data_IF_206846461713
#
_entry.id   IF_206846461713
#
_cell.length_a   1.000
_cell.length_b   1.000
_cell.length_c   1.000
_cell.angle_alpha   90.00
_cell.angle_beta   90.00
_cell.angle_gamma   90.00
#
_symmetry.space_group_name_H-M   'P 1'
#
loop_
_entity.id
_entity.type
_entity.pdbx_description
1 polymer ?
#
# COMPACT_ATOMS: atom_id res chain seq x y z
N UNK A 1 16.56 -11.92 -10.87
CA UNK A 1 15.45 -12.80 -10.87
C UNK A 1 14.78 -12.30 -9.06
N UNK A 2 15.68 -11.84 -8.29
CA UNK A 2 15.44 -11.47 -6.85
C UNK A 2 14.06 -11.01 -6.40
N UNK A 3 14.32 -10.07 -7.32
CA UNK A 3 13.60 -8.11 -6.50
C UNK A 3 12.33 -8.20 -6.12
N UNK A 4 11.18 -9.08 -6.92
CA UNK A 4 10.08 -9.11 -6.87
C UNK A 4 9.91 -9.93 -5.66
N UNK A 5 9.72 -11.04 -5.93
CA UNK A 5 9.63 -11.84 -4.76
C UNK A 5 9.95 -11.61 -3.28
N UNK A 6 11.21 -10.58 -2.88
CA UNK A 6 11.35 -10.06 -2.10
C UNK A 6 10.46 -8.47 -1.79
N UNK A 7 9.95 -7.99 -2.77
CA UNK A 7 8.93 -7.25 -2.85
C UNK A 7 7.56 -7.70 -2.21
N UNK A 8 7.15 -8.70 -2.85
CA UNK A 8 5.88 -9.56 -2.23
C UNK A 8 6.02 -9.73 -1.01
N UNK A 9 7.38 -10.43 -0.30
CA UNK A 9 7.43 -10.82 1.02
C UNK A 9 7.15 -9.57 2.04
N UNK A 10 7.78 -8.98 1.85
CA UNK A 10 7.54 -7.24 2.75
C UNK A 10 6.13 -6.93 2.17
N UNK A 11 5.20 -6.90 1.32
CA UNK A 11 4.04 -6.25 1.58
C UNK A 11 3.00 -7.21 2.31
N UNK A 12 3.48 -8.50 2.31
CA UNK A 12 2.96 -9.71 2.51
C UNK A 12 2.96 -9.46 4.52
N UNK A 13 4.11 -9.18 4.80
CA UNK A 13 4.75 -8.58 6.09
C UNK A 13 3.56 -7.21 6.75
N UNK A 14 3.81 -6.02 6.18
CA UNK A 14 3.12 -4.69 6.16
C UNK A 14 1.59 -5.29 6.19
N UNK A 15 0.92 -6.14 5.20
CA UNK A 15 -0.12 -6.38 5.57
C UNK A 15 -0.74 -7.30 6.75
N UNK A 16 -0.14 -7.91 7.46
CA UNK A 16 0.23 -8.77 8.22
C UNK A 16 -0.03 -7.85 9.27
N UNK A 17 0.88 -6.79 9.33
CA UNK A 17 1.05 -6.11 10.48
C UNK A 17 -0.02 -4.62 10.98
N UNK A 18 -0.43 -4.75 9.62
CA UNK A 18 -2.50 -3.24 9.36
C UNK A 18 -3.58 -4.66 9.46
N UNK A 19 -3.23 -5.88 9.43
CA UNK A 19 -4.38 -6.24 10.05
C UNK A 19 -4.17 -6.54 11.41
N UNK A 20 -2.98 -7.42 12.16
CA UNK A 20 -2.99 -7.00 13.70
C UNK A 20 -3.15 -5.43 13.89
N UNK A 21 -3.14 -4.20 13.60
CA UNK A 21 -3.33 -3.33 13.96
C UNK A 21 -4.84 -3.29 13.04
N UNK A 22 -5.77 -4.20 13.29
CA UNK A 22 -6.76 -4.14 13.24
C UNK A 22 -7.78 -3.23 12.15
N UNK A 23 -7.15 -3.15 10.92
CA UNK A 23 -7.60 -2.69 9.79
C UNK A 23 -7.54 -3.90 8.79
N UNK A 24 -8.20 -3.82 7.79
CA UNK A 24 -9.00 -4.66 6.68
C UNK A 24 -7.66 -4.06 5.54
N UNK A 25 -6.43 -4.88 5.24
CA UNK A 25 -5.56 -3.49 4.00
C UNK A 25 -5.56 -4.88 2.86
N UNK A 26 -5.66 -3.56 1.59
CA UNK A 26 -5.93 -3.91 0.39
C UNK A 26 -4.54 -3.64 -0.07
N UNK A 27 -3.64 -4.58 -0.57
CA UNK A 27 -2.50 -4.27 -1.11
C UNK A 27 -2.28 -5.09 -2.67
N UNK A 28 -2.73 -3.96 -3.50
CA UNK A 28 -2.73 -4.22 -5.22
C UNK A 28 -1.13 -5.03 -5.95
N UNK A 29 0.29 -4.25 -5.15
CA UNK A 29 1.05 -5.09 -5.03
C UNK A 29 1.53 -6.54 -4.91
N UNK A 30 0.52 -7.59 -4.36
CA UNK A 30 0.81 -8.47 -3.82
C UNK A 30 -0.44 -9.73 -5.13
N UNK A 31 -1.45 -9.00 -5.13
CA UNK A 31 -2.29 -10.01 -6.48
C UNK A 31 -2.35 -9.16 -7.81
N UNK A 32 -2.15 -8.10 -8.28
CA UNK A 32 -2.08 -7.25 -9.48
C UNK A 32 -1.30 -8.64 -10.60
N UNK A 33 0.16 -8.78 -9.95
CA UNK A 33 0.93 -9.35 -10.75
C UNK A 33 0.67 -10.78 -10.89
N UNK A 34 -0.40 -11.17 -10.24
CA UNK A 34 -0.63 -12.75 -10.78
C UNK A 34 -1.46 -13.09 -11.75
N UNK A 35 -1.74 -11.36 -12.40
CA UNK A 35 -2.49 -11.15 -13.70
C UNK A 35 -2.17 -10.55 -14.52
N UNK A 36 -1.60 -9.46 -14.21
CA UNK A 36 -0.71 -8.35 -15.13
C UNK A 36 0.59 -8.40 -14.90
N UNK A 37 1.22 -8.23 -16.27
CA UNK A 37 2.15 -8.18 -16.68
C UNK A 37 2.93 -6.61 -16.88
N UNK A 38 3.75 -6.00 -15.90
CA UNK A 38 4.25 -5.09 -15.92
C UNK A 38 5.11 -4.16 -16.87
N UNK A 39 5.74 -5.72 -17.23
CA UNK A 39 6.86 -5.45 -19.03
C UNK A 39 5.73 -4.87 -20.17
N UNK A 40 4.12 -5.41 -20.01
CA UNK A 40 3.31 -4.56 -20.85
C UNK A 40 2.79 -3.31 -20.01
N UNK A 41 3.22 -2.22 -21.53
CA UNK A 41 2.49 -1.10 -21.30
C UNK A 41 0.98 -0.34 -20.20
N UNK A 42 0.36 -1.15 -21.42
CA UNK A 42 -1.00 -0.84 -21.18
C UNK A 42 -1.42 -1.74 -20.01
N UNK A 43 -0.65 -2.72 -19.71
CA UNK A 43 -1.06 -3.82 -18.43
C UNK A 43 -0.29 -2.79 -16.86
N UNK A 44 0.81 -2.46 -17.20
CA UNK A 44 1.40 -1.39 -16.30
C UNK A 44 -0.12 -0.03 -16.02
N UNK A 45 -0.09 0.44 -16.86
CA UNK A 45 -1.28 1.54 -16.72
C UNK A 45 -2.58 0.79 -16.30
N UNK A 46 -2.55 -0.18 -16.27
CA UNK A 46 -4.22 -0.89 -15.68
C UNK A 46 -3.74 -1.41 -14.34
N UNK A 47 -2.58 -1.91 -14.00
CA UNK A 47 -2.04 -1.52 -12.44
C UNK A 47 -2.46 -0.48 -11.60
N UNK A 48 -2.03 0.77 -12.42
CA UNK A 48 -1.97 1.79 -11.88
C UNK A 48 -3.04 2.44 -11.44
N UNK A 49 -4.48 2.50 -12.53
CA UNK A 49 -5.87 2.77 -12.41
C UNK A 49 -6.28 1.82 -11.02
N UNK A 50 -5.98 0.82 -11.08
CA UNK A 50 -6.70 -0.24 -10.38
C UNK A 50 -5.93 -0.32 -9.04
N UNK A 51 -5.09 0.34 -8.62
CA UNK A 51 -4.35 0.67 -7.39
C UNK A 51 -5.37 2.33 -6.86
N UNK A 52 -5.18 2.97 -7.93
CA UNK A 52 -5.93 4.61 -7.90
C UNK A 52 -8.28 3.88 -6.91
N UNK A 53 -8.11 3.22 -8.12
CA UNK A 53 -9.52 2.99 -7.89
C UNK A 53 -9.71 2.26 -6.28
N UNK A 54 -8.98 1.73 -5.99
CA UNK A 54 -8.84 0.75 -4.56
C UNK A 54 -8.48 1.94 -3.66
N UNK A 55 -7.77 2.50 -4.00
CA UNK A 55 -7.40 4.17 -2.75
C UNK A 55 -8.75 4.57 -2.78
N UNK A 56 -9.54 5.08 -3.73
CA UNK A 56 -10.74 5.92 -3.98
C UNK A 56 -11.73 5.20 -3.13
N UNK A 57 -11.75 3.90 -2.73
CA UNK A 57 -12.47 3.53 -1.68
C UNK A 57 -11.83 3.17 -0.19
N UNK A 58 -11.17 3.37 -0.16
CA UNK A 58 -10.19 3.50 1.16
C UNK A 58 -10.25 4.55 2.19
N UNK A 59 -10.48 4.55 3.30
CA UNK A 59 -10.11 5.18 4.21
C UNK A 59 -8.99 6.08 4.78
N UNK A 60 -8.30 4.73 4.82
CA UNK A 60 -6.67 5.46 4.95
C UNK A 60 -5.63 4.82 3.98
N UNK A 61 -4.60 5.64 3.47
CA UNK A 61 -3.87 5.28 2.96
C UNK A 61 -2.12 4.71 3.65
N UNK A 62 -2.10 3.74 3.71
CA UNK A 62 -0.83 3.07 4.82
C UNK A 62 0.19 2.94 4.08
N UNK A 63 1.67 3.86 3.99
CA UNK A 63 2.92 3.93 3.48
C UNK A 63 3.68 3.32 4.09
N UNK A 64 4.65 2.18 3.91
CA UNK A 64 5.28 1.49 4.20
C UNK A 64 7.06 1.41 3.71
N UNK A 65 7.90 1.10 4.30
CA UNK A 65 9.39 1.08 3.92
C UNK A 65 10.25 2.37 4.47
N UNK A 66 11.15 2.81 4.27
CA UNK A 66 12.12 4.12 4.64
C UNK A 66 12.66 4.90 3.83
N UNK A 67 11.97 4.89 2.40
CA UNK A 67 11.98 5.34 1.47
C UNK A 67 11.25 5.82 0.58
N UNK A 68 10.91 6.90 -0.25
CA UNK A 68 9.60 7.09 -0.59
C UNK A 68 10.15 7.36 -2.05
N UNK A 69 9.69 6.69 -2.86
CA UNK A 69 9.23 6.63 -4.23
C UNK A 69 8.48 7.86 -4.95
N UNK A 70 8.83 8.08 -6.48
CA UNK A 70 7.90 8.75 -6.92
C UNK A 70 6.14 8.23 -7.13
N UNK A 71 6.24 7.15 -7.38
CA UNK A 71 5.04 6.33 -6.92
C UNK A 71 4.41 6.83 -5.99
N UNK A 72 4.83 6.52 -3.97
CA UNK A 72 4.44 6.51 -3.45
C UNK A 72 4.13 7.95 -3.47
N UNK A 73 4.57 8.71 -3.89
CA UNK A 73 4.41 10.38 -3.63
C UNK A 73 3.47 10.89 -4.19
N UNK A 74 3.25 10.36 -5.68
CA UNK A 74 1.53 10.53 -6.24
C UNK A 74 0.70 10.17 -5.70
N UNK A 75 0.58 8.71 -4.97
CA UNK A 75 -0.53 8.34 -4.09
C UNK A 75 -0.72 9.42 -3.03
N UNK A 76 -0.07 9.22 -2.23
CA UNK A 76 -0.07 10.36 -0.68
C UNK A 76 -0.93 11.72 -1.59
N UNK A 77 -0.44 12.07 -2.74
CA UNK A 77 -1.17 13.53 -3.34
C UNK A 77 -2.88 13.05 -3.73
N UNK A 78 -2.72 12.12 -4.25
CA UNK A 78 -3.94 11.72 -4.53
C UNK A 78 -5.11 11.73 -3.20
N UNK A 79 -4.53 10.64 -2.08
CA UNK A 79 -4.83 10.35 -1.07
C UNK A 79 -5.57 11.94 -0.22
N UNK A 80 -4.67 12.83 0.04
CA UNK A 80 -4.83 13.82 0.51
C UNK A 80 -5.84 14.85 -0.35
N UNK A 81 -6.40 15.00 -2.03
CA UNK A 81 -6.88 15.42 -2.92
C UNK A 81 -8.26 14.81 -2.18
N UNK A 82 -8.40 13.64 -2.06
CA UNK A 82 -9.52 12.91 -1.59
C UNK A 82 -10.10 12.76 -0.31
N UNK A 83 -9.41 13.54 0.65
CA UNK A 83 -9.78 13.54 2.35
C UNK A 83 -9.52 12.23 2.74
N UNK A 84 -8.44 11.10 2.02
CA UNK A 84 -8.06 9.69 2.53
C UNK A 84 -7.10 10.61 3.81
N UNK A 85 -6.88 10.12 4.74
CA UNK A 85 -5.74 9.65 5.83
C UNK A 85 -4.57 9.26 5.10
N UNK A 86 -3.56 9.68 4.71
CA UNK A 86 -2.06 8.79 5.03
C UNK A 86 -1.30 9.37 5.79
N UNK A 87 -0.78 7.58 6.24
CA UNK A 87 -0.09 7.46 7.18
C UNK A 87 0.95 6.37 7.33
N UNK A 88 1.61 6.42 8.23
CA UNK A 88 2.51 5.40 7.93
C UNK A 88 2.31 3.90 8.77
N UNK A 89 2.94 2.73 9.05
CA UNK A 89 2.69 1.86 9.75
C UNK A 89 3.47 1.93 10.98
N UNK A 90 4.36 2.71 11.29
CA UNK A 90 4.50 3.08 12.45
C UNK A 90 3.95 3.95 13.20
N UNK A 91 2.99 4.88 12.55
CA UNK A 91 2.34 6.22 13.08
C UNK A 91 1.01 5.10 13.71
N UNK A 92 0.67 4.29 13.07
CA UNK A 92 -0.56 3.00 13.22
C UNK A 92 -0.12 2.29 14.58
N UNK A 93 1.35 1.49 14.69
CA UNK A 93 1.25 0.64 15.53
C UNK A 93 2.20 1.63 16.81
N UNK A 94 2.48 3.06 16.81
CA UNK A 94 2.78 3.50 18.08
C UNK A 94 1.18 4.43 18.54
N UNK A 95 0.80 4.56 18.12
CA UNK A 95 -1.24 4.79 18.92
C UNK A 95 -1.37 3.53 19.52
N UNK A 96 -1.43 2.41 19.04
CA UNK A 96 -2.30 1.15 19.34
C UNK A 96 -0.83 0.94 20.67
N UNK A 97 0.24 1.12 20.53
CA UNK A 97 0.77 0.60 21.94
C UNK A 97 0.67 1.30 23.05
N UNK A 98 0.00 2.54 22.85
CA UNK A 98 -0.28 3.43 23.96
C UNK A 98 -1.49 3.29 24.49
N UNK A 99 -2.46 2.44 24.12
CA UNK A 99 -3.85 2.26 24.45
C UNK A 99 -3.63 0.70 25.54
N UNK A 100 -2.36 0.13 25.83
CA UNK A 100 -2.43 -0.96 25.61
C UNK A 100 -1.39 -0.52 27.55
N UNK A 101 -1.76 0.05 28.06
CA UNK A 101 -1.13 0.67 29.19
C UNK A 101 -2.72 0.15 30.48
#
# INVERSE_FOLDING_TARGET
MSGDSENAEQAARYCRAVYEAGFSPICPPLYLPLFLNDAVPEEHKSGIDMGRDLLRRSHVLVVCGHTMTEAMKNDIAVAQRLGITATTLEGILTVKGQGKR
#
